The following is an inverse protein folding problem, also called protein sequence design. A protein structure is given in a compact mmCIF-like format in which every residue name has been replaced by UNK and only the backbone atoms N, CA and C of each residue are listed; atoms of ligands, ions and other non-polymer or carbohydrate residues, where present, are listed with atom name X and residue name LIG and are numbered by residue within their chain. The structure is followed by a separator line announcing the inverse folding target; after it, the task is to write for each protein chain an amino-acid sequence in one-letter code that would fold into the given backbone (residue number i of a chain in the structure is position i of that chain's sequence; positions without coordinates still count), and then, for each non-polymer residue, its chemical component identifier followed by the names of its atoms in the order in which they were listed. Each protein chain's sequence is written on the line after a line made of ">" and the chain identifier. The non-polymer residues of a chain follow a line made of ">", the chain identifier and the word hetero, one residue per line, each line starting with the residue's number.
data_IF_083939284211
#
_entry.id   IF_083939284211
#
_cell.length_a   1.000
_cell.length_b   1.000
_cell.length_c   1.000
_cell.angle_alpha   90.00
_cell.angle_beta   90.00
_cell.angle_gamma   90.00
#
_symmetry.space_group_name_H-M   'P 1'
#
loop_
_entity.id
_entity.type
_entity.pdbx_description
1 polymer ?
#
# COMPACT_ATOMS: atom_id res chain seq x y z
N UNK A 1 -19.59 85.82 39.40
CA UNK A 1 -18.61 85.06 38.49
C UNK A 1 -18.33 83.77 39.10
N UNK A 2 -18.85 83.05 38.35
CA UNK A 2 -19.72 81.52 38.81
C UNK A 2 -18.92 80.89 37.62
N UNK A 3 -17.82 79.96 38.01
CA UNK A 3 -17.11 79.23 37.16
C UNK A 3 -17.72 78.15 37.15
N UNK A 4 -18.02 77.49 36.10
CA UNK A 4 -18.45 76.43 35.50
C UNK A 4 -17.32 75.00 35.19
N UNK A 5 -17.39 74.20 35.83
CA UNK A 5 -16.66 73.12 35.57
C UNK A 5 -17.45 72.28 34.75
N UNK A 6 -16.53 71.80 33.42
CA UNK A 6 -17.39 70.88 32.94
C UNK A 6 -16.60 69.70 33.23
N UNK A 7 -17.31 68.79 33.56
CA UNK A 7 -16.73 67.10 33.65
C UNK A 7 -17.14 66.78 32.55
N UNK A 8 -15.87 66.11 32.01
CA UNK A 8 -15.88 64.65 30.71
C UNK A 8 -16.09 63.58 31.20
N UNK A 9 -17.16 63.01 30.55
CA UNK A 9 -17.41 61.45 30.55
C UNK A 9 -16.50 61.21 29.36
N UNK A 10 -15.60 59.84 30.00
CA UNK A 10 -14.87 59.70 29.16
C UNK A 10 -15.52 57.71 28.86
N UNK A 11 -16.40 57.43 27.59
CA UNK A 11 -16.95 56.14 27.73
C UNK A 11 -15.66 55.36 27.19
N UNK A 12 -15.41 54.00 27.80
CA UNK A 12 -14.57 53.42 27.41
C UNK A 12 -15.14 51.96 26.39
N UNK A 13 -14.95 52.35 25.64
CA UNK A 13 -15.82 51.02 24.73
C UNK A 13 -14.65 49.90 24.78
N UNK A 14 -15.63 48.48 25.19
CA UNK A 14 -14.73 47.44 25.76
C UNK A 14 -15.31 46.50 24.42
N UNK A 15 -14.12 46.51 23.20
CA UNK A 15 -13.91 45.54 22.67
C UNK A 15 -13.96 44.05 23.09
N UNK A 16 -15.54 43.21 23.08
CA UNK A 16 -15.08 41.72 23.46
C UNK A 16 -14.79 41.27 21.83
N UNK A 17 -14.00 40.61 21.79
CA UNK A 17 -12.96 39.61 20.34
C UNK A 17 -13.83 38.50 20.83
N UNK A 18 -14.73 38.40 20.20
CA UNK A 18 -14.91 36.58 19.92
C UNK A 18 -14.27 36.09 19.37
N UNK A 19 -13.60 35.12 19.82
CA UNK A 19 -12.81 34.19 18.68
C UNK A 19 -13.99 32.99 18.45
N UNK A 20 -14.14 32.90 17.23
CA UNK A 20 -14.46 31.94 16.25
C UNK A 20 -14.21 30.56 16.38
N UNK A 21 -14.00 29.80 17.57
CA UNK A 21 -13.66 28.96 17.27
C UNK A 21 -14.26 28.15 15.77
N UNK A 22 -13.22 27.87 14.93
CA UNK A 22 -13.71 27.10 13.80
C UNK A 22 -14.07 25.40 14.12
N UNK A 23 -14.93 24.92 14.95
CA UNK A 23 -15.27 23.27 15.01
C UNK A 23 -15.11 22.90 13.48
N UNK A 24 -13.84 22.34 13.15
CA UNK A 24 -14.01 21.33 12.04
C UNK A 24 -14.79 20.45 12.04
N UNK A 25 -15.94 19.79 11.34
CA UNK A 25 -16.74 18.75 11.30
C UNK A 25 -15.69 17.58 11.95
N UNK A 26 -16.09 16.54 12.58
CA UNK A 26 -15.18 15.06 12.67
C UNK A 26 -15.04 14.43 10.99
N UNK A 27 -14.12 14.54 10.70
CA UNK A 27 -13.84 13.65 9.43
C UNK A 27 -14.82 11.98 9.76
N UNK A 28 -15.21 12.13 8.91
CA UNK A 28 -16.25 10.98 8.46
C UNK A 28 -15.82 9.71 8.41
N UNK A 29 -15.47 9.12 9.64
CA UNK A 29 -14.80 7.39 9.50
C UNK A 29 -15.29 6.66 8.44
N UNK A 30 -16.54 7.44 7.37
CA UNK A 30 -17.32 6.16 6.71
C UNK A 30 -16.52 6.41 5.25
N UNK A 31 -15.34 7.34 4.87
CA UNK A 31 -14.60 6.68 3.92
C UNK A 31 -13.49 6.01 3.31
N UNK A 32 -13.90 5.24 2.76
CA UNK A 32 -12.78 4.13 2.41
C UNK A 32 -11.45 4.57 2.31
N UNK A 33 -10.71 4.18 3.04
CA UNK A 33 -9.11 4.44 3.88
C UNK A 33 -8.23 3.48 2.86
N UNK A 34 -8.90 2.66 2.13
CA UNK A 34 -7.55 1.77 0.98
C UNK A 34 -8.27 1.94 -0.09
N UNK A 35 -7.43 2.28 -1.48
CA UNK A 35 -7.60 2.11 -2.74
C UNK A 35 -6.99 0.79 -2.78
N UNK A 36 -7.81 0.27 -3.63
CA UNK A 36 -7.21 -1.22 -4.46
C UNK A 36 -7.46 -0.77 -5.80
N UNK A 37 -6.37 -1.07 -6.13
CA UNK A 37 -6.05 -0.79 -8.07
C UNK A 37 -6.43 -2.42 -8.50
N UNK A 38 -7.70 -1.83 -9.73
CA UNK A 38 -8.14 -3.06 -10.34
C UNK A 38 -7.92 -2.72 -11.84
N UNK A 39 -7.13 -1.92 -12.36
CA UNK A 39 -6.70 -1.44 -13.68
C UNK A 39 -6.28 -2.25 -14.50
N UNK A 40 -6.02 -2.62 -15.94
CA UNK A 40 -5.62 -3.38 -17.09
C UNK A 40 -4.44 -3.99 -16.60
N UNK A 41 -4.09 -5.01 -17.02
CA UNK A 41 -2.76 -5.46 -16.28
C UNK A 41 -2.58 -6.71 -15.26
N UNK A 42 -3.73 -5.87 -14.17
CA UNK A 42 -3.71 -6.95 -13.05
C UNK A 42 -4.47 -7.84 -13.32
N UNK A 43 -4.46 -9.08 -12.37
CA UNK A 43 -5.43 -10.34 -12.84
C UNK A 43 -6.51 -10.11 -11.92
N UNK A 44 -7.39 -10.47 -12.69
CA UNK A 44 -8.75 -10.26 -11.77
C UNK A 44 -9.19 -11.39 -10.74
N UNK A 45 -8.52 -12.14 -11.04
CA UNK A 45 -8.51 -13.42 -10.16
C UNK A 45 -7.88 -12.65 -8.49
N UNK A 46 -6.08 -12.05 -8.43
CA UNK A 46 -6.00 -11.39 -7.68
C UNK A 46 -6.66 -10.42 -6.62
N UNK A 47 -7.03 -9.27 -7.46
CA UNK A 47 -8.11 -8.39 -7.50
C UNK A 47 -9.15 -9.05 -6.45
N UNK A 48 -9.74 -10.41 -6.79
CA UNK A 48 -10.55 -10.72 -6.22
C UNK A 48 -10.32 -11.20 -4.57
N UNK A 49 -9.57 -11.85 -4.75
CA UNK A 49 -8.70 -12.57 -3.32
C UNK A 49 -8.33 -11.39 -2.47
N UNK A 50 -7.43 -10.33 -2.96
CA UNK A 50 -7.56 -9.12 -1.94
C UNK A 50 -8.86 -8.72 -1.69
N UNK A 51 -9.75 -8.55 -2.47
CA UNK A 51 -11.13 -7.95 -2.08
C UNK A 51 -11.77 -9.34 -0.72
N UNK A 52 -11.47 -10.30 -0.73
CA UNK A 52 -12.11 -10.98 0.09
C UNK A 52 -11.23 -10.94 1.24
N UNK A 53 -9.91 -10.86 1.28
CA UNK A 53 -9.35 -10.61 2.65
C UNK A 53 -9.94 -9.08 3.25
N UNK A 54 -9.88 -8.04 2.50
CA UNK A 54 -10.38 -6.64 3.14
C UNK A 54 -11.94 -7.04 3.36
N UNK A 55 -12.89 -7.49 2.63
CA UNK A 55 -14.39 -7.71 3.22
C UNK A 55 -14.04 -8.42 4.88
N UNK A 56 -13.25 -9.88 4.58
CA UNK A 56 -12.87 -10.66 5.76
C UNK A 56 -12.86 -9.96 6.98
N UNK A 57 -11.99 -9.04 6.71
CA UNK A 57 -11.16 -8.00 8.37
C UNK A 57 -12.13 -6.91 8.20
N UNK A 58 -13.66 -6.67 7.40
CA UNK A 58 -14.20 -5.75 7.48
C UNK A 58 -13.32 -4.15 7.33
N UNK A 59 -12.23 -4.31 6.58
CA UNK A 59 -11.80 -3.17 6.00
C UNK A 59 -12.26 -2.47 5.05
N UNK A 60 -12.94 -1.34 4.59
CA UNK A 60 -13.73 -0.20 3.71
C UNK A 60 -12.48 -0.05 2.81
N UNK A 61 -12.65 -0.16 1.26
CA UNK A 61 -11.80 0.02 0.19
C UNK A 61 -12.40 0.71 -0.95
N UNK A 62 -11.80 1.75 -1.71
CA UNK A 62 -12.38 2.17 -3.06
C UNK A 62 -11.82 1.30 -4.53
N UNK A 63 -12.16 0.40 -4.96
CA UNK A 63 -11.83 -0.27 -6.12
C UNK A 63 -11.67 0.81 -7.37
N UNK A 64 -10.56 0.97 -7.86
CA UNK A 64 -10.19 2.22 -9.30
C UNK A 64 -9.54 1.04 -10.46
N UNK A 65 -10.51 1.54 -11.33
CA UNK A 65 -9.22 1.10 -12.88
C UNK A 65 -8.62 1.63 -13.01
N UNK A 66 -7.50 1.67 -14.43
CA UNK A 66 -6.92 2.39 -14.74
C UNK A 66 -7.38 3.96 -15.37
N UNK A 67 -8.29 4.25 -15.89
CA UNK A 67 -8.88 5.13 -16.14
C UNK A 67 -8.82 6.10 -15.18
N UNK A 68 -10.12 5.73 -13.81
CA UNK A 68 -10.06 6.52 -12.59
C UNK A 68 -8.80 6.67 -12.30
N UNK A 69 -8.09 5.85 -11.73
CA UNK A 69 -6.49 6.10 -11.47
C UNK A 69 -5.78 7.14 -12.20
N UNK A 70 -5.56 7.39 -13.20
CA UNK A 70 -5.04 8.09 -14.01
C UNK A 70 -6.26 9.76 -14.14
N UNK A 71 -7.27 9.77 -13.67
CA UNK A 71 -7.90 11.28 -14.01
C UNK A 71 -7.73 11.64 -11.69
N UNK A 72 -7.22 10.86 -10.86
CA UNK A 72 -6.68 11.22 -9.89
C UNK A 72 -5.89 12.00 -9.46
N UNK A 73 -5.41 13.33 -8.72
CA UNK A 73 -4.54 14.05 -8.34
C UNK A 73 -3.81 13.40 -6.97
N UNK A 74 -2.63 14.13 -6.94
CA UNK A 74 -2.16 13.70 -5.74
C UNK A 74 -3.06 14.18 -4.54
N UNK A 75 -3.36 15.38 -5.00
CA UNK A 75 -4.30 15.23 -3.23
C UNK A 75 -5.64 13.98 -3.08
N UNK A 76 -6.09 13.94 -4.12
CA UNK A 76 -7.25 12.72 -4.38
C UNK A 76 -6.69 11.36 -3.62
N UNK A 77 -5.21 11.33 -4.16
CA UNK A 77 -4.57 9.81 -3.44
C UNK A 77 -4.17 10.28 -2.07
N UNK A 78 -4.06 11.15 -1.53
CA UNK A 78 -3.25 11.45 -0.13
C UNK A 78 -4.73 11.00 0.91
N UNK A 79 -5.63 11.29 0.56
CA UNK A 79 -6.98 11.18 1.02
C UNK A 79 -7.28 9.59 1.36
N UNK A 80 -6.26 8.67 0.95
CA UNK A 80 -6.18 7.50 1.43
C UNK A 80 -5.50 7.44 2.07
N UNK A 81 -5.19 6.15 3.06
CA UNK A 81 -4.10 5.88 3.92
C UNK A 81 -3.37 4.37 2.81
N UNK A 82 -3.86 3.81 2.92
CA UNK A 82 -3.00 2.76 1.85
C UNK A 82 -3.51 2.63 0.05
N UNK A 83 -2.38 2.40 -0.76
CA UNK A 83 -2.88 2.22 -1.96
C UNK A 83 -2.15 0.30 -1.92
N UNK A 84 -3.57 -0.81 -2.17
CA UNK A 84 -2.67 -1.64 -2.49
C UNK A 84 -2.65 -1.85 -4.50
N UNK A 85 -1.95 -2.41 -4.58
CA UNK A 85 -1.33 -3.10 -6.06
C UNK A 85 -1.12 -4.48 -6.07
N UNK A 86 -2.53 -4.91 -6.75
CA UNK A 86 -1.94 -6.71 -6.60
C UNK A 86 -1.39 -7.20 -7.75
N UNK A 87 -1.12 -8.67 -8.12
CA UNK A 87 -0.65 -9.34 -8.83
C UNK A 87 -1.00 -9.04 -10.58
N UNK A 88 -0.63 -9.24 -11.20
CA UNK A 88 -0.51 -9.47 -12.88
C UNK A 88 0.51 -9.43 -13.87
N UNK A 89 0.22 -8.51 -14.53
CA UNK A 89 1.84 -8.20 -15.72
C UNK A 89 2.08 -6.22 -15.30
N UNK A 90 2.85 -6.69 -14.78
CA UNK A 90 3.41 -4.97 -14.69
C UNK A 90 3.61 -4.04 -15.63
N UNK A 91 4.03 -4.75 -16.82
CA UNK A 91 4.10 -3.62 -17.96
C UNK A 91 3.09 -3.57 -18.52
N UNK A 92 2.18 -4.57 -18.48
CA UNK A 92 1.10 -4.02 -18.80
C UNK A 92 0.17 -2.82 -17.88
N UNK A 93 0.12 -3.21 -16.54
CA UNK A 93 -0.03 -2.08 -15.64
C UNK A 93 0.68 -0.72 -15.74
N UNK A 94 1.85 -0.54 -16.07
CA UNK A 94 2.71 0.68 -16.25
C UNK A 94 2.52 1.39 -17.82
N UNK A 95 2.21 0.40 -18.40
CA UNK A 95 1.71 0.99 -19.79
C UNK A 95 0.48 1.76 -20.15
N UNK A 96 -0.41 1.09 -18.86
CA UNK A 96 -2.07 1.76 -18.69
C UNK A 96 -2.33 2.99 -17.74
N UNK A 97 -0.81 2.90 -17.09
CA UNK A 97 -1.00 4.58 -16.34
C UNK A 97 0.00 5.55 -17.25
N UNK A 98 -0.75 6.81 -16.92
CA UNK A 98 -0.11 7.53 -17.69
C UNK A 98 1.57 7.95 -16.66
N UNK A 99 2.31 8.80 -17.44
CA UNK A 99 3.40 9.26 -16.53
C UNK A 99 3.08 10.35 -15.64
N UNK A 100 1.83 11.24 -15.59
CA UNK A 100 1.44 11.64 -14.52
C UNK A 100 0.95 10.90 -13.14
N UNK A 101 0.14 9.72 -13.80
CA UNK A 101 -0.31 9.20 -12.66
C UNK A 101 0.88 8.31 -11.77
N UNK A 102 1.85 7.84 -12.61
CA UNK A 102 2.84 7.35 -11.43
C UNK A 102 3.18 7.89 -11.19
N UNK A 103 3.85 9.64 -11.42
CA UNK A 103 4.08 10.54 -10.47
C UNK A 103 3.84 11.05 -9.27
N UNK A 104 2.12 10.94 -9.44
CA UNK A 104 0.85 11.32 -8.37
C UNK A 104 1.00 10.43 -7.40
N UNK A 105 1.27 8.87 -8.09
CA UNK A 105 1.55 7.93 -6.88
C UNK A 105 2.63 8.37 -5.71
N UNK A 106 3.92 8.41 -6.76
CA UNK A 106 4.82 8.45 -6.44
C UNK A 106 5.00 9.48 -4.77
N UNK A 107 4.79 10.87 -5.80
CA UNK A 107 4.31 11.91 -4.78
C UNK A 107 3.15 12.03 -3.42
N UNK A 108 2.23 11.10 -3.70
CA UNK A 108 1.40 10.97 -2.75
C UNK A 108 2.06 9.82 -1.66
N UNK A 109 2.60 8.69 -1.98
CA UNK A 109 3.68 8.12 -0.86
C UNK A 109 4.49 8.98 -0.37
N UNK A 110 5.23 9.90 -1.43
CA UNK A 110 6.36 11.02 -0.69
C UNK A 110 5.60 11.50 0.80
N UNK A 111 4.35 11.51 0.26
CA UNK A 111 3.77 12.85 1.47
C UNK A 111 2.87 12.22 2.46
N UNK A 112 2.95 10.56 2.82
CA UNK A 112 2.53 9.68 3.59
C UNK A 112 1.15 8.94 3.05
N UNK A 113 1.23 8.54 1.41
CA UNK A 113 0.02 7.13 1.15
C UNK A 113 0.74 6.01 1.80
N UNK A 114 0.48 5.07 2.32
CA UNK A 114 1.23 4.17 2.31
C UNK A 114 1.06 2.99 0.96
N UNK A 115 1.76 1.98 0.76
CA UNK A 115 1.84 1.34 -0.25
C UNK A 115 2.07 0.20 -0.25
N UNK A 116 1.09 -1.02 -0.44
CA UNK A 116 1.51 -2.40 -0.42
C UNK A 116 1.58 -3.34 -1.94
N UNK A 117 2.33 -3.25 -2.26
CA UNK A 117 2.76 -4.29 -3.76
C UNK A 117 2.45 -5.39 -3.17
N UNK A 118 2.16 -6.53 -4.09
CA UNK A 118 1.88 -8.01 -4.31
C UNK A 118 2.54 -8.15 -6.06
N UNK A 119 3.16 -9.23 -6.04
CA UNK A 119 3.97 -9.74 -7.28
C UNK A 119 4.04 -8.35 -8.46
N UNK A 120 3.25 -8.32 -9.46
CA UNK A 120 3.62 -7.01 -10.19
C UNK A 120 3.54 -5.88 -9.51
N UNK A 121 2.33 -5.51 -8.41
CA UNK A 121 2.67 -4.26 -7.61
C UNK A 121 3.49 -4.15 -7.22
N UNK A 122 4.29 -5.33 -6.92
CA UNK A 122 5.91 -5.11 -6.33
C UNK A 122 6.75 -4.63 -6.99
N UNK A 123 6.85 -5.36 -7.81
CA UNK A 123 7.88 -4.88 -9.32
C UNK A 123 7.47 -3.48 -9.65
N UNK A 124 6.60 -2.96 -9.94
CA UNK A 124 5.76 -1.62 -10.24
C UNK A 124 6.38 -0.54 -9.40
N UNK A 125 6.21 -0.55 -7.96
CA UNK A 125 6.63 -0.03 -6.84
C UNK A 125 8.58 0.23 -7.20
N UNK A 126 9.08 -0.60 -7.86
CA UNK A 126 10.65 -0.56 -7.78
C UNK A 126 10.72 -0.13 -8.87
N UNK A 127 12.04 0.41 -9.89
CA UNK A 127 12.77 1.09 -11.11
C UNK A 127 12.30 -0.17 -11.99
N UNK A 128 11.14 -0.18 -12.77
CA UNK A 128 11.04 -1.00 -14.42
C UNK A 128 11.30 -0.07 -15.28
N UNK A 129 11.72 -1.27 -16.26
CA UNK A 129 11.37 -0.57 -17.91
C UNK A 129 10.73 0.05 -18.41
N UNK A 130 9.43 -0.47 -17.71
CA UNK A 130 8.15 0.35 -18.32
C UNK A 130 7.48 1.39 -16.90
N UNK A 131 6.87 2.08 -17.49
CA UNK A 131 6.44 3.40 -16.60
C UNK A 131 6.18 2.92 -15.19
N UNK A 132 7.02 3.04 -14.30
CA UNK A 132 6.86 2.52 -12.68
C UNK A 132 6.55 3.86 -11.92
N UNK A 133 6.64 3.50 -10.88
CA UNK A 133 6.05 4.28 -9.48
C UNK A 133 7.46 4.68 -8.91
N UNK A 134 8.73 4.11 -8.82
CA UNK A 134 9.73 4.03 -8.37
C UNK A 134 9.90 4.44 -6.93
N UNK A 135 8.96 4.02 -5.64
CA UNK A 135 9.27 3.73 -4.49
C UNK A 135 10.57 3.62 -3.53
N UNK A 136 11.37 3.13 -4.22
CA UNK A 136 12.45 2.24 -3.88
C UNK A 136 13.60 2.73 -4.17
N UNK A 137 14.23 3.94 -4.67
CA UNK A 137 15.23 4.80 -4.99
C UNK A 137 16.06 4.94 -5.99
N UNK A 138 15.31 4.18 -7.33
CA UNK A 138 16.39 3.68 -8.10
C UNK A 138 16.65 1.89 -8.07
N UNK A 139 16.42 1.20 -7.20
CA UNK A 139 16.51 0.02 -6.81
C UNK A 139 15.59 -0.99 -7.93
N UNK A 140 15.67 -2.02 -8.84
CA UNK A 140 15.18 -2.58 -9.71
C UNK A 140 15.14 -3.70 -9.27
N UNK A 141 13.67 -4.10 -9.03
CA UNK A 141 13.62 -6.05 -8.73
C UNK A 141 14.07 -6.45 -10.05
N UNK A 142 14.19 -8.04 -9.93
CA UNK A 142 14.49 -9.08 -10.82
C UNK A 142 13.70 -10.18 -10.25
N UNK A 143 12.73 -11.13 -11.26
CA UNK A 143 12.14 -12.12 -10.66
C UNK A 143 13.14 -12.87 -9.84
N UNK A 144 12.33 -14.04 -8.91
CA UNK A 144 12.81 -14.89 -8.00
C UNK A 144 13.49 -16.04 -8.87
N UNK A 145 14.72 -16.73 -8.65
CA UNK A 145 15.53 -17.31 -9.53
C UNK A 145 14.62 -18.92 -10.07
N UNK A 146 13.93 -19.36 -8.97
CA UNK A 146 13.21 -20.35 -9.60
C UNK A 146 12.52 -20.15 -11.19
N UNK A 147 12.24 -18.97 -12.02
CA UNK A 147 12.21 -18.59 -13.35
C UNK A 147 13.03 -19.13 -13.56
N UNK A 148 14.36 -18.82 -13.42
CA UNK A 148 15.53 -19.30 -14.71
C UNK A 148 16.06 -20.76 -14.95
N UNK A 149 14.91 -21.19 -14.13
CA UNK A 149 14.81 -22.94 -13.51
C UNK A 149 13.69 -23.29 -14.76
N UNK A 150 13.15 -22.83 -15.26
CA UNK A 150 11.76 -23.32 -15.85
C UNK A 150 10.46 -23.46 -14.81
N UNK A 151 10.59 -23.26 -13.33
CA UNK A 151 9.68 -22.68 -12.46
C UNK A 151 8.51 -21.54 -12.70
N UNK A 152 7.54 -21.71 -13.11
CA UNK A 152 6.77 -20.62 -12.72
C UNK A 152 5.90 -20.13 -11.85
N UNK A 153 5.20 -21.10 -11.21
CA UNK A 153 4.69 -21.47 -9.74
C UNK A 153 5.04 -22.33 -8.95
N UNK A 154 4.76 -22.43 -8.00
CA UNK A 154 5.10 -23.38 -6.76
C UNK A 154 4.51 -22.48 -5.33
N UNK A 155 4.52 -24.07 -4.44
CA UNK A 155 4.48 -23.49 -3.31
C UNK A 155 6.14 -23.22 -2.26
N UNK A 156 5.71 -22.17 -2.03
CA UNK A 156 6.92 -21.65 -1.52
C UNK A 156 7.04 -21.29 -0.09
N UNK A 157 7.93 -21.87 0.89
CA UNK A 157 8.08 -21.84 2.23
C UNK A 157 8.58 -20.81 2.37
N UNK A 158 8.12 -19.79 3.01
CA UNK A 158 8.71 -18.45 3.54
C UNK A 158 8.87 -18.29 4.95
N UNK A 159 10.28 -17.96 5.09
CA UNK A 159 10.90 -17.59 6.58
C UNK A 159 10.89 -16.37 7.23
N UNK A 160 9.29 -15.76 7.92
CA UNK A 160 9.33 -14.78 8.61
C UNK A 160 10.10 -14.75 9.69
N UNK A 161 10.26 -13.27 10.24
CA UNK A 161 10.73 -13.30 11.76
C UNK A 161 9.64 -13.28 13.03
N UNK A 162 9.31 -13.60 13.09
CA UNK A 162 8.72 -14.02 14.74
C UNK A 162 7.37 -15.06 14.34
N UNK A 163 7.62 -15.51 13.10
CA UNK A 163 6.30 -16.36 12.80
C UNK A 163 6.45 -17.98 12.52
N UNK A 164 5.78 -18.66 12.63
CA UNK A 164 6.20 -20.09 11.86
C UNK A 164 6.68 -19.69 10.33
N UNK A 165 7.05 -20.70 9.57
CA UNK A 165 7.47 -20.69 8.67
C UNK A 165 6.12 -20.60 7.58
N UNK A 166 5.50 -20.31 6.43
CA UNK A 166 4.14 -20.48 5.93
C UNK A 166 4.32 -20.98 4.69
N UNK A 167 3.86 -21.63 3.51
CA UNK A 167 4.11 -21.95 2.81
C UNK A 167 3.04 -20.71 1.66
N UNK A 168 3.23 -19.84 0.86
CA UNK A 168 2.90 -19.37 -0.32
C UNK A 168 2.91 -19.67 -1.44
N UNK A 169 1.63 -19.66 -1.91
CA UNK A 169 1.80 -19.14 -3.53
C UNK A 169 2.44 -18.59 -4.07
N UNK A 170 3.56 -19.35 -4.94
CA UNK A 170 3.96 -17.97 -5.96
C UNK A 170 3.96 -18.06 -7.01
N UNK A 171 4.03 -17.55 -7.99
CA UNK A 171 3.72 -17.67 -9.72
C UNK A 171 4.56 -16.15 -10.30
N UNK A 172 5.96 -16.10 -10.83
CA UNK A 172 6.54 -15.35 -11.37
C UNK A 172 6.91 -14.35 -10.48
N UNK A 173 6.65 -14.35 -9.12
CA UNK A 173 6.93 -13.43 -8.36
C UNK A 173 8.53 -12.72 -8.07
N UNK A 174 8.89 -11.40 -7.62
CA UNK A 174 10.25 -10.66 -7.53
C UNK A 174 10.45 -11.21 -6.02
N UNK A 175 12.14 -11.08 -6.19
CA UNK A 175 12.86 -10.99 -5.09
C UNK A 175 13.21 -9.50 -4.95
N UNK A 176 13.85 -9.08 -3.55
CA UNK A 176 13.81 -7.72 -3.37
C UNK A 176 15.33 -7.52 -2.60
N UNK A 177 16.41 -8.19 -3.25
CA UNK A 177 17.59 -7.68 -2.81
C UNK A 177 17.81 -6.09 -3.28
N UNK A 178 18.70 -5.33 -2.22
CA UNK A 178 18.76 -3.88 -2.41
C UNK A 178 17.86 -3.10 -1.83
N UNK A 179 17.05 -3.41 -1.32
CA UNK A 179 15.96 -2.65 -0.80
C UNK A 179 15.30 -2.80 0.66
N UNK A 180 14.76 -2.01 1.11
CA UNK A 180 13.57 -2.35 2.31
C UNK A 180 14.85 -3.31 3.54
N UNK A 181 13.96 -3.43 4.99
CA UNK A 181 14.38 -4.69 5.93
C UNK A 181 13.37 -5.59 5.37
N UNK A 182 14.10 -7.09 5.73
CA UNK A 182 13.84 -8.46 5.27
C UNK A 182 12.66 -9.18 6.12
N UNK A 183 11.41 -8.96 6.19
CA UNK A 183 10.34 -9.65 6.51
C UNK A 183 10.45 -11.09 6.50
N UNK A 184 10.36 -11.46 5.43
CA UNK A 184 9.94 -12.65 4.91
C UNK A 184 11.63 -13.04 3.96
N UNK A 185 12.23 -14.14 3.74
CA UNK A 185 12.91 -14.76 2.64
C UNK A 185 12.20 -16.37 2.07
N UNK A 186 12.62 -16.41 1.15
CA UNK A 186 12.65 -17.18 -0.05
C UNK A 186 13.60 -18.45 0.68
N UNK A 187 13.04 -20.03 0.18
CA UNK A 187 14.51 -20.84 -0.06
C UNK A 187 15.60 -20.87 0.57
N UNK A 188 16.24 -20.17 -0.52
CA UNK A 188 17.42 -20.02 -0.78
C UNK A 188 18.06 -18.76 -0.22
N UNK A 189 17.50 -18.02 0.69
CA UNK A 189 17.56 -17.48 1.89
C UNK A 189 17.60 -15.56 1.30
N UNK A 190 16.85 -15.81 -0.08
CA UNK A 190 16.95 -14.87 -0.68
C UNK A 190 15.43 -13.72 -0.20
N UNK A 191 15.56 -11.99 -0.09
CA UNK A 191 14.25 -11.58 0.33
C UNK A 191 13.26 -11.37 -0.69
N UNK A 192 12.26 -12.04 0.32
CA UNK A 192 11.08 -12.53 -0.28
C UNK A 192 9.61 -11.48 -0.01
N UNK A 193 9.51 -10.58 0.64
CA UNK A 193 8.70 -9.76 1.87
C UNK A 193 9.81 -8.99 2.40
N UNK A 194 9.88 -7.50 1.88
CA UNK A 194 10.54 -6.34 2.50
C UNK A 194 9.42 -5.23 2.55
N UNK A 195 9.68 -4.26 3.90
CA UNK A 195 9.31 -3.41 3.98
C UNK A 195 10.00 -1.78 4.15
N UNK A 196 9.80 -1.09 3.76
CA UNK A 196 10.84 0.73 4.07
C UNK A 196 9.70 1.78 4.03
N UNK A 197 10.16 2.62 4.23
CA UNK A 197 9.30 4.09 4.03
C UNK A 197 10.43 4.45 2.38
N UNK A 198 9.29 4.84 1.75
CA UNK A 198 9.27 6.19 0.61
C UNK A 198 8.94 7.59 0.98
N UNK A 199 9.64 8.15 1.60
CA UNK A 199 8.65 9.72 2.01
C UNK A 199 8.91 9.98 3.26
N UNK A 200 7.19 10.19 3.75
CA UNK A 200 6.30 9.82 4.79
C UNK A 200 5.75 8.50 4.69
N UNK A 201 5.54 7.91 3.37
CA UNK A 201 4.75 6.92 3.40
C UNK A 201 5.63 5.61 3.66
N UNK A 202 4.69 4.57 3.83
CA UNK A 202 5.36 2.77 4.60
C UNK A 202 5.08 2.11 3.40
N UNK A 203 5.95 1.02 2.72
CA UNK A 203 5.64 0.30 1.94
C UNK A 203 5.94 -1.14 2.27
N UNK A 204 5.21 -1.92 1.71
CA UNK A 204 5.49 -3.23 1.80
C UNK A 204 5.17 -4.18 0.29
N UNK A 205 6.41 -4.70 0.08
CA UNK A 205 6.71 -5.31 -1.02
C UNK A 205 6.30 -7.03 -1.08
N UNK A 206 5.53 -7.38 -1.50
CA UNK A 206 5.67 -8.95 -1.43
C UNK A 206 5.42 -9.65 -2.37
N UNK A 207 6.93 -10.83 -2.94
CA UNK A 207 7.20 -11.52 -4.35
C UNK A 207 6.09 -12.69 -4.58
N UNK A 208 5.55 -13.11 -3.26
CA UNK A 208 4.35 -14.36 -2.91
C UNK A 208 3.11 -13.66 -2.90
N UNK A 209 2.30 -14.29 -3.17
CA UNK A 209 1.11 -14.32 -3.03
C UNK A 209 0.20 -14.68 -1.75
N UNK A 210 0.25 -14.67 -0.69
CA UNK A 210 -0.41 -14.28 0.59
C UNK A 210 -1.74 -14.78 0.49
N UNK A 211 -2.22 -13.72 -0.07
CA UNK A 211 -4.04 -13.61 -0.27
C UNK A 211 -4.12 -14.86 -1.34
N UNK A 212 -3.74 -15.69 -1.57
CA UNK A 212 -4.24 -17.04 -2.80
C UNK A 212 -5.24 -17.57 -2.24
N UNK A 213 -6.35 -18.00 -2.67
CA UNK A 213 -7.11 -19.00 -2.15
C UNK A 213 -7.26 -20.56 -2.48
N UNK A 214 -7.48 -21.08 -2.10
CA UNK A 214 -7.57 -22.76 -2.31
C UNK A 214 -7.43 -22.88 -3.61
N UNK A 215 -8.18 -22.47 -4.41
CA UNK A 215 -8.59 -23.09 -5.58
C UNK A 215 -6.77 -22.71 -6.71
N UNK A 216 -6.16 -21.96 -6.24
CA UNK A 216 -4.53 -21.64 -7.03
C UNK A 216 -3.76 -22.65 -6.82
N UNK A 217 -3.93 -23.46 -5.17
CA UNK A 217 -3.43 -24.62 -4.96
C UNK A 217 -3.19 -25.81 -5.77
N UNK A 218 -4.20 -25.62 -6.62
CA UNK A 218 -4.65 -27.23 -7.00
C UNK A 218 -2.93 -27.55 -8.22
N UNK A 219 -2.85 -28.99 -8.36
CA UNK A 219 -1.69 -29.76 -8.40
C UNK A 219 -0.44 -29.42 -8.17
N UNK A 220 -0.46 -28.48 -6.61
CA UNK A 220 1.00 -28.59 -6.09
C UNK A 220 0.57 -29.09 -4.54
N UNK A 221 1.63 -29.20 -3.61
CA UNK A 221 1.46 -29.71 -3.12
C UNK A 221 1.46 -28.45 -1.00
N UNK A 222 0.88 -28.14 -0.35
CA UNK A 222 0.76 -27.38 0.14
C UNK A 222 0.62 -28.39 1.77
N UNK A 223 1.75 -27.92 3.15
CA UNK A 223 1.55 -28.26 4.26
C UNK A 223 0.72 -27.63 5.00
N UNK A 224 1.07 -26.29 4.82
CA UNK A 224 0.59 -24.94 5.24
C UNK A 224 -1.10 -24.98 5.17
N UNK A 225 -2.52 -24.55 6.31
CA UNK A 225 -3.48 -24.37 5.19
C UNK A 225 -3.64 -22.97 4.67
N UNK A 226 -5.03 -22.79 4.03
CA UNK A 226 -4.64 -21.97 3.18
C UNK A 226 -4.81 -20.20 4.29
N UNK A 227 -5.85 -20.77 5.08
CA UNK A 227 -5.71 -19.79 6.43
C UNK A 227 -4.99 -18.67 6.93
N UNK A 228 -3.79 -20.00 6.66
CA UNK A 228 -2.46 -19.60 7.20
C UNK A 228 -2.35 -18.48 6.85
N UNK A 229 -2.03 -18.41 5.30
CA UNK A 229 -1.41 -17.64 4.39
C UNK A 229 -2.46 -16.35 4.17
N UNK A 230 -3.80 -16.61 4.06
CA UNK A 230 -4.55 -15.73 4.11
C UNK A 230 -4.69 -14.43 5.90
N UNK A 231 -4.28 -15.59 6.79
CA UNK A 231 -4.35 -14.86 7.80
C UNK A 231 -2.84 -13.65 7.86
N UNK A 232 -2.20 -14.20 7.39
CA UNK A 232 -0.59 -13.57 7.11
C UNK A 232 -0.70 -12.34 5.87
N UNK A 233 -1.61 -12.82 5.24
CA UNK A 233 -2.01 -11.29 4.40
C UNK A 233 -2.88 -10.24 4.74
N UNK A 234 -3.60 -10.54 5.74
CA UNK A 234 -4.44 -10.01 6.67
C UNK A 234 -3.36 -8.98 7.51
N UNK A 235 -2.38 -9.34 7.90
CA UNK A 235 -1.59 -9.27 8.87
C UNK A 235 -0.37 -7.64 7.84
N UNK A 236 -0.09 -8.25 6.55
CA UNK A 236 0.39 -6.87 5.64
C UNK A 236 -0.14 -5.86 5.77
N UNK A 237 -1.47 -6.51 5.09
CA UNK A 237 -2.55 -5.54 4.88
C UNK A 237 -2.44 -4.36 5.77
N UNK A 238 -2.90 -4.59 6.97
CA UNK A 238 -2.99 -4.18 8.44
C UNK A 238 -1.61 -3.21 9.15
N UNK A 239 -0.87 -4.03 8.93
CA UNK A 239 0.37 -3.33 9.25
C UNK A 239 1.14 -2.09 7.98
N UNK A 240 0.34 -2.54 6.71
CA UNK A 240 1.08 -1.11 5.46
C UNK A 240 -0.56 -0.19 6.14
N UNK A 241 -1.36 -0.46 6.49
CA UNK A 241 -2.62 0.55 6.73
C UNK A 241 -2.04 1.84 7.83
N UNK A 242 -1.45 0.66 8.74
CA UNK A 242 -0.83 1.42 9.80
C UNK A 242 -0.23 2.07 9.78
N UNK A 243 1.15 1.59 8.56
CA UNK A 243 2.47 2.16 8.66
C UNK A 243 3.35 1.81 10.16
N UNK A 244 3.25 0.56 10.23
CA UNK A 244 3.77 -0.31 11.53
C UNK A 244 4.56 -1.12 11.06
N UNK A 245 5.88 -1.14 11.75
CA UNK A 245 6.89 -2.26 10.88
C UNK A 245 6.76 -3.73 11.61
N UNK A 246 6.52 -4.51 10.51
CA UNK A 246 6.77 -6.03 11.37
C UNK A 246 8.09 -6.66 11.77
N UNK A 247 7.54 -7.68 12.74
CA UNK A 247 9.13 -8.18 12.84
C UNK A 247 10.35 -8.36 12.01
N UNK A 248 11.18 -8.27 11.83
CA UNK A 248 12.14 -7.92 10.65
C UNK A 248 13.64 -8.04 11.10
N UNK A 249 14.84 -8.58 10.20
CA UNK A 249 16.48 -8.72 10.17
C UNK A 249 17.10 -7.91 9.91
#
# INVERSE_FOLDING_TARGET
>A
MEKHRLEGFIAGIVFVSFALVACSPPASNDAPQILLFAGEGTSPNDVKAVETILKTRQLGYFKAGSSQLNGMSESQLTAYRLMIVPGGNYITIGNRLTPSTTTNIHNAVQAGLNYLGICAGAILAGQASSNSINLTSGVRFDFYAEVNRGVHKSALAIAAVGTPTIEHYWEDGPQFTGWGAVVGKYPDGTPAIVEGTSGKGFVILSGVHPEAPESWRHGMTFTTPVSAANDYAGTLIEAALKGTWLPHR
#
